data_IF_773745695805
#
_entry.id   IF_773745695805
#
_cell.length_a   1.000
_cell.length_b   1.000
_cell.length_c   1.000
_cell.angle_alpha   90.00
_cell.angle_beta   90.00
_cell.angle_gamma   90.00
#
_symmetry.space_group_name_H-M   'P 1'
#
loop_
_entity.id
_entity.type
_entity.pdbx_description
1 polymer ?
#
# COMPACT_ATOMS: atom_id res chain seq x y z
N UNK A 1 -16.69 -15.99 -31.79
CA UNK A 1 -15.97 -15.76 -30.50
C UNK A 1 -16.05 -14.20 -30.22
N UNK A 2 -16.98 -14.37 -29.23
CA UNK A 2 -17.41 -12.83 -28.60
C UNK A 2 -16.06 -12.53 -28.07
N UNK A 3 -15.61 -10.70 -27.69
CA UNK A 3 -15.08 -9.93 -26.88
C UNK A 3 -14.59 -10.46 -25.70
N UNK A 4 -15.95 -11.19 -25.54
CA UNK A 4 -16.34 -11.22 -23.88
C UNK A 4 -15.63 -12.13 -23.65
N UNK A 5 -15.63 -13.42 -24.44
CA UNK A 5 -15.33 -14.72 -24.47
C UNK A 5 -14.09 -14.71 -24.53
N UNK A 6 -13.49 -14.24 -25.67
CA UNK A 6 -11.52 -14.01 -25.98
C UNK A 6 -10.97 -13.41 -24.89
N UNK A 7 -11.90 -12.47 -23.78
CA UNK A 7 -11.40 -12.03 -22.47
C UNK A 7 -11.06 -12.61 -21.49
N UNK A 8 -12.50 -13.24 -21.40
CA UNK A 8 -12.49 -14.74 -20.60
C UNK A 8 -11.68 -15.95 -20.38
N UNK A 9 -10.88 -15.99 -21.95
CA UNK A 9 -10.31 -17.16 -22.14
C UNK A 9 -8.77 -17.07 -21.82
N UNK A 10 -7.94 -15.63 -22.13
CA UNK A 10 -7.21 -15.49 -22.31
C UNK A 10 -6.76 -14.39 -21.27
N UNK A 11 -7.41 -13.69 -20.14
CA UNK A 11 -7.06 -12.90 -19.49
C UNK A 11 -6.12 -13.86 -18.25
N UNK A 12 -5.05 -12.79 -18.07
CA UNK A 12 -3.96 -13.32 -16.97
C UNK A 12 -3.42 -12.17 -15.93
N UNK A 13 -2.76 -12.58 -15.10
CA UNK A 13 -1.95 -11.36 -13.95
C UNK A 13 -1.34 -10.68 -15.23
N UNK A 14 -0.90 -9.26 -14.35
CA UNK A 14 0.19 -8.20 -14.96
C UNK A 14 0.80 -8.30 -13.79
N UNK A 15 0.91 -9.03 -13.12
CA UNK A 15 1.70 -8.90 -11.19
C UNK A 15 1.52 -7.73 -10.73
N UNK A 16 -0.04 -7.00 -10.62
CA UNK A 16 -0.05 -5.99 -10.04
C UNK A 16 -1.03 -6.35 -8.83
N UNK A 17 -0.60 -6.86 -8.34
CA UNK A 17 -1.96 -7.32 -7.27
C UNK A 17 -1.63 -6.38 -5.70
N UNK A 18 -2.80 -6.36 -5.12
CA UNK A 18 -2.68 -5.23 -4.21
C UNK A 18 -3.90 -5.30 -3.04
N UNK A 19 -4.19 -4.36 -2.33
CA UNK A 19 -5.13 -4.58 -1.25
C UNK A 19 -4.87 -5.77 0.16
N UNK A 20 -5.92 -5.74 0.99
CA UNK A 20 -5.85 -6.93 2.08
C UNK A 20 -5.45 -6.00 3.95
N UNK A 21 -4.68 -5.14 3.10
CA UNK A 21 -4.24 -4.23 4.42
C UNK A 21 -5.07 -2.67 4.68
N UNK A 22 -5.93 -2.60 3.90
CA UNK A 22 -6.71 -1.18 3.50
C UNK A 22 -6.48 -0.35 4.53
N UNK A 23 -6.42 0.96 4.20
CA UNK A 23 -6.21 2.41 5.10
C UNK A 23 -7.73 2.00 5.26
N UNK A 24 -7.84 2.61 6.94
CA UNK A 24 -9.41 2.63 7.60
C UNK A 24 -9.88 1.69 7.37
N UNK A 25 -9.56 -0.01 7.42
CA UNK A 25 -9.66 -0.72 7.47
C UNK A 25 -9.14 -2.19 8.63
N UNK A 26 -8.01 -2.04 8.38
CA UNK A 26 -6.29 -3.10 8.59
C UNK A 26 -5.55 -1.53 9.64
N UNK A 27 -5.40 -0.58 8.87
CA UNK A 27 -4.59 0.13 9.32
C UNK A 27 -4.91 1.76 9.12
N UNK A 28 -4.88 2.31 9.65
CA UNK A 28 -4.89 3.98 9.93
C UNK A 28 -4.19 4.55 9.43
N UNK A 29 -4.27 6.39 8.86
CA UNK A 29 -3.91 7.52 8.26
C UNK A 29 -2.27 7.21 8.40
N UNK A 30 -1.60 7.35 9.57
CA UNK A 30 -0.29 6.66 9.31
C UNK A 30 0.02 4.89 9.46
N UNK A 31 -0.66 4.42 8.57
CA UNK A 31 -0.04 3.15 8.36
C UNK A 31 -0.03 2.10 9.97
N UNK A 32 -0.64 2.90 11.08
CA UNK A 32 -0.31 1.65 11.78
C UNK A 32 -1.61 1.06 11.92
N UNK A 33 -1.42 -0.02 12.51
CA UNK A 33 -2.31 -1.45 12.89
C UNK A 33 -2.71 -1.16 13.56
N UNK A 34 -4.29 -1.18 13.55
CA UNK A 34 -5.28 -1.13 14.47
C UNK A 34 -5.73 -1.84 16.09
N UNK A 35 -5.15 -1.16 16.84
CA UNK A 35 -5.80 -2.04 18.14
C UNK A 35 -4.35 -2.82 18.35
N UNK A 36 -3.07 -2.66 17.24
CA UNK A 36 -1.29 -3.14 17.71
C UNK A 36 -0.58 -2.00 18.59
N UNK A 37 -0.15 -1.72 19.13
CA UNK A 37 0.61 -1.08 19.26
C UNK A 37 2.59 -1.19 18.34
N UNK A 38 3.10 -0.35 18.36
CA UNK A 38 4.09 -0.30 17.65
C UNK A 38 4.53 -1.05 15.89
N UNK A 39 3.67 -1.33 15.79
CA UNK A 39 3.33 -2.23 14.12
C UNK A 39 2.97 -1.24 13.28
N UNK A 40 3.27 -1.14 11.81
CA UNK A 40 2.87 -0.56 10.98
C UNK A 40 3.16 -1.75 9.76
N UNK A 41 2.25 -1.39 8.85
CA UNK A 41 2.33 -2.23 7.48
C UNK A 41 2.26 -0.96 6.04
N UNK A 42 3.40 -1.13 5.45
CA UNK A 42 3.69 -0.06 4.42
C UNK A 42 4.17 -0.87 2.70
N UNK A 43 3.73 -1.21 2.52
CA UNK A 43 3.53 -2.12 0.90
C UNK A 43 2.73 -1.57 -0.28
N UNK A 44 2.16 -2.56 -1.01
CA UNK A 44 0.96 -2.30 -2.04
C UNK A 44 -0.16 -2.95 -1.39
N UNK A 45 -0.30 -3.76 -0.55
CA UNK A 45 -1.09 -3.72 0.34
C UNK A 45 -2.48 -3.01 1.12
N UNK A 46 -1.67 -2.05 1.02
CA UNK A 46 -2.90 -0.53 2.03
C UNK A 46 -3.48 0.11 0.52
N UNK A 47 -3.21 -0.53 -0.67
CA UNK A 47 -3.67 0.65 -1.44
C UNK A 47 -5.23 -0.08 -1.60
N UNK A 48 -6.29 0.92 -2.13
CA UNK A 48 -7.90 1.14 -2.56
C UNK A 48 -7.64 0.67 -4.11
N UNK A 49 -6.99 1.03 -4.58
CA UNK A 49 -6.83 1.25 -6.17
C UNK A 49 -5.03 0.89 -6.68
N UNK A 50 -4.73 0.32 -8.12
CA UNK A 50 -3.53 -0.09 -8.64
C UNK A 50 -3.35 1.54 -8.64
N UNK A 51 -1.92 2.19 -8.46
CA UNK A 51 -1.38 3.17 -8.81
C UNK A 51 -0.98 3.67 -10.07
N UNK A 52 -1.22 3.89 -11.18
CA UNK A 52 -0.84 4.22 -12.51
C UNK A 52 -0.62 3.16 -13.17
N UNK A 53 0.10 2.96 -14.65
CA UNK A 53 0.30 1.82 -15.00
C UNK A 53 1.47 0.61 -14.39
N UNK A 54 2.57 1.27 -13.95
CA UNK A 54 3.28 0.02 -13.19
C UNK A 54 3.08 0.49 -11.77
N UNK A 55 3.18 -0.02 -10.56
CA UNK A 55 3.00 0.81 -9.19
C UNK A 55 4.03 0.74 -8.39
N UNK A 56 5.60 0.08 -8.95
CA UNK A 56 6.71 -0.20 -8.15
C UNK A 56 7.57 1.15 -7.48
N UNK A 57 7.49 2.07 -8.92
CA UNK A 57 7.91 3.57 -8.24
C UNK A 57 7.49 4.41 -7.52
N UNK A 58 5.57 4.31 -6.83
CA UNK A 58 4.90 4.28 -5.83
C UNK A 58 4.85 3.59 -4.93
N UNK A 59 5.32 2.23 -4.69
CA UNK A 59 5.71 1.34 -3.71
C UNK A 59 7.03 1.74 -3.42
N UNK A 60 7.72 2.27 -4.04
CA UNK A 60 9.13 2.79 -3.79
C UNK A 60 9.28 3.84 -3.25
N UNK A 61 8.12 4.71 -3.70
CA UNK A 61 8.24 6.39 -3.30
C UNK A 61 7.42 6.17 -1.47
N UNK A 62 6.44 5.38 -1.80
CA UNK A 62 5.30 5.45 -0.14
C UNK A 62 6.32 4.35 1.04
N UNK A 63 7.57 3.78 0.84
CA UNK A 63 8.76 2.81 1.49
C UNK A 63 9.33 4.47 2.02
N UNK A 64 9.63 5.10 1.23
CA UNK A 64 10.71 6.22 1.89
C UNK A 64 10.20 7.14 1.92
N UNK A 65 8.71 7.65 1.70
CA UNK A 65 8.08 8.91 2.57
C UNK A 65 7.72 8.55 3.67
N UNK A 66 7.10 7.12 4.28
CA UNK A 66 6.72 6.55 5.51
C UNK A 66 7.96 6.84 6.30
N UNK A 67 9.03 5.86 5.96
CA UNK A 67 10.60 6.34 6.78
C UNK A 67 11.03 7.39 7.19
N UNK A 68 11.00 8.41 6.73
CA UNK A 68 11.21 9.68 6.74
C UNK A 68 10.34 10.24 7.57
N UNK A 69 8.86 9.97 7.39
CA UNK A 69 7.60 10.28 8.55
C UNK A 69 8.51 9.62 9.76
N UNK A 70 8.74 8.51 10.12
CA UNK A 70 8.52 7.80 11.29
C UNK A 70 10.52 8.50 12.09
N UNK A 71 10.84 8.97 11.29
CA UNK A 71 12.34 9.28 11.98
C UNK A 71 12.03 11.12 12.51
N UNK A 72 10.96 11.92 11.86
CA UNK A 72 10.78 12.96 11.96
C UNK A 72 9.73 12.91 13.18
N UNK A 73 8.70 11.59 13.34
CA UNK A 73 8.59 11.79 14.54
C UNK A 73 9.23 11.07 15.67
N UNK A 74 9.74 10.60 15.49
CA UNK A 74 11.04 10.11 16.96
C UNK A 74 11.55 10.97 17.50
N UNK A 75 12.21 12.06 16.35
CA UNK A 75 12.99 13.58 16.64
C UNK A 75 12.00 14.65 17.37
N UNK A 76 10.82 14.53 16.89
CA UNK A 76 10.29 15.17 17.94
C UNK A 76 9.66 14.89 19.12
N UNK A 77 9.85 13.57 19.11
CA UNK A 77 9.31 13.00 20.52
C UNK A 77 10.64 13.05 21.68
N UNK A 78 11.72 12.93 20.75
CA UNK A 78 13.13 12.99 21.93
C UNK A 78 13.28 14.35 22.09
N UNK A 79 12.99 15.38 21.53
CA UNK A 79 13.15 16.61 21.88
C UNK A 79 11.87 17.16 23.18
N UNK A 80 11.17 16.53 23.59
CA UNK A 80 10.51 16.65 24.92
C UNK A 80 10.95 16.02 26.06
#
# INVERSE_FOLDING_TARGET
MSLEQFCTDTVMTIWHYHGGCQVGKVVDNDYKVLGVDKLRVIDGSTFIDSPGTNPQATVMMLGRYMGKRILYERFIQGRK
#
